data_IF_846596648721
#
_entry.id   IF_846596648721
#
_cell.length_a   1.000
_cell.length_b   1.000
_cell.length_c   1.000
_cell.angle_alpha   90.00
_cell.angle_beta   90.00
_cell.angle_gamma   90.00
#
_symmetry.space_group_name_H-M   'P 1'
#
loop_
_entity.id
_entity.type
_entity.pdbx_description
1 polymer ?
#
# COMPACT_ATOMS: atom_id res chain seq x y z
N UNK A 1 -35.32 45.41 58.60
CA UNK A 1 -35.73 47.55 58.49
C UNK A 1 -34.69 47.61 57.27
N UNK A 2 -35.63 48.27 56.36
CA UNK A 2 -35.12 48.09 54.60
C UNK A 2 -34.62 49.14 53.95
N UNK A 3 -34.15 49.43 53.02
CA UNK A 3 -33.23 50.44 52.19
C UNK A 3 -32.23 50.09 51.85
N UNK A 4 -31.56 49.53 50.34
CA UNK A 4 -31.34 50.60 49.56
C UNK A 4 -30.61 51.74 49.53
N UNK A 5 -29.81 51.65 48.51
CA UNK A 5 -28.98 53.13 47.30
C UNK A 5 -27.88 52.56 47.21
N UNK A 6 -28.44 52.26 45.88
CA UNK A 6 -27.55 52.75 44.31
C UNK A 6 -26.73 54.22 44.49
N UNK A 7 -25.37 54.30 44.27
CA UNK A 7 -24.65 55.25 43.86
C UNK A 7 -23.68 55.27 42.86
N UNK A 8 -23.34 55.39 41.63
CA UNK A 8 -22.74 55.37 40.38
C UNK A 8 -21.66 57.08 41.09
N UNK A 9 -20.17 56.51 40.76
CA UNK A 9 -19.37 57.91 40.60
C UNK A 9 -18.01 57.08 40.05
N UNK A 10 -18.22 57.84 38.82
CA UNK A 10 -17.26 58.57 37.62
C UNK A 10 -15.61 58.56 38.13
N UNK A 11 -15.31 58.04 37.28
CA UNK A 11 -13.80 58.62 36.10
C UNK A 11 -12.59 59.29 36.62
N UNK A 12 -11.50 59.21 36.93
CA UNK A 12 -10.38 59.52 36.42
C UNK A 12 -9.24 58.42 36.34
N UNK A 13 -8.64 59.00 35.40
CA UNK A 13 -7.52 59.11 34.66
C UNK A 13 -6.08 58.46 35.28
N UNK A 14 -5.43 57.68 34.42
CA UNK A 14 -3.58 57.97 33.75
C UNK A 14 -3.54 56.71 32.85
N UNK A 15 -3.17 57.47 31.70
CA UNK A 15 -2.00 57.36 30.67
C UNK A 15 -0.79 56.63 30.92
N UNK A 16 -0.87 55.80 30.43
CA UNK A 16 0.19 55.17 29.20
C UNK A 16 1.54 54.23 29.91
N UNK A 17 1.65 53.28 29.72
CA UNK A 17 3.31 52.84 28.67
C UNK A 17 2.77 51.48 28.31
N UNK A 18 3.43 51.59 26.58
CA UNK A 18 3.09 50.31 26.06
C UNK A 18 3.88 49.09 26.35
N UNK A 19 3.09 48.09 26.19
CA UNK A 19 3.88 46.43 25.71
C UNK A 19 3.27 45.71 24.98
N UNK A 20 2.96 45.92 23.90
CA UNK A 20 1.70 45.19 22.61
C UNK A 20 3.35 44.65 22.49
N UNK A 21 3.35 43.21 22.57
CA UNK A 21 3.87 41.85 21.71
C UNK A 21 3.03 41.24 20.40
N UNK A 22 3.16 42.17 19.67
CA UNK A 22 2.67 41.51 18.51
C UNK A 22 3.32 40.34 17.57
N UNK A 23 2.45 39.36 18.45
CA UNK A 23 2.64 38.33 17.50
C UNK A 23 2.08 38.09 16.11
N UNK A 24 3.66 38.37 15.16
CA UNK A 24 2.87 38.09 14.00
C UNK A 24 2.52 36.70 13.39
N UNK A 25 1.29 36.29 13.56
CA UNK A 25 0.59 35.62 12.66
C UNK A 25 1.32 35.54 11.35
N UNK A 26 2.43 34.78 10.85
CA UNK A 26 2.96 34.39 9.43
C UNK A 26 1.74 33.25 8.62
N UNK A 27 0.64 33.68 8.63
CA UNK A 27 -0.37 32.97 7.62
C UNK A 27 0.98 32.65 6.34
N UNK A 28 1.44 31.20 6.58
CA UNK A 28 1.78 30.57 5.55
C UNK A 28 1.12 30.00 4.90
N UNK A 29 0.39 30.51 3.41
CA UNK A 29 -0.63 30.00 3.09
C UNK A 29 0.20 28.87 2.44
N UNK A 30 -0.51 27.68 2.84
CA UNK A 30 -0.54 26.48 2.35
C UNK A 30 -0.52 26.20 0.73
N UNK A 31 0.91 26.70 -0.05
CA UNK A 31 0.33 26.67 -1.35
C UNK A 31 0.07 25.46 -1.72
N UNK A 32 -0.89 25.09 -2.53
CA UNK A 32 -1.46 23.99 -3.73
C UNK A 32 -0.50 23.26 -4.39
N UNK A 33 -0.55 22.16 -2.99
CA UNK A 33 1.19 21.25 -3.66
C UNK A 33 0.15 20.54 -4.57
N UNK A 34 0.34 20.24 -5.88
CA UNK A 34 0.19 20.05 -6.83
C UNK A 34 -0.39 18.45 -6.95
N UNK A 35 -1.03 18.15 -7.47
CA UNK A 35 -1.61 16.54 -7.64
C UNK A 35 -0.63 16.49 -9.08
N UNK A 36 0.44 15.77 -8.47
CA UNK A 36 1.13 15.25 -10.21
C UNK A 36 0.40 15.21 -10.80
N UNK A 37 0.20 14.65 -11.99
CA UNK A 37 -0.50 13.92 -13.07
C UNK A 37 0.40 12.63 -13.19
N UNK A 38 -0.42 11.56 -12.52
CA UNK A 38 0.21 10.44 -12.56
C UNK A 38 0.90 9.67 -14.30
N UNK A 39 0.11 10.56 -14.91
CA UNK A 39 0.26 10.40 -16.81
C UNK A 39 1.87 10.56 -17.13
N UNK A 40 2.77 11.10 -16.26
CA UNK A 40 4.00 11.63 -17.25
C UNK A 40 5.03 10.63 -16.87
N UNK A 41 5.02 10.20 -15.89
CA UNK A 41 6.24 9.70 -14.99
C UNK A 41 6.46 8.08 -15.73
N UNK A 42 7.48 8.06 -16.30
CA UNK A 42 7.95 6.97 -16.70
C UNK A 42 8.99 6.27 -15.89
N UNK A 43 8.51 5.05 -15.34
CA UNK A 43 10.07 4.29 -14.45
C UNK A 43 11.12 4.36 -15.40
N UNK A 44 12.17 4.13 -14.47
CA UNK A 44 13.58 3.18 -15.14
C UNK A 44 13.74 1.89 -15.02
N UNK A 45 12.95 1.43 -14.09
CA UNK A 45 12.83 0.34 -13.61
C UNK A 45 11.83 -0.25 -14.69
N UNK A 46 12.52 -1.62 -14.87
CA UNK A 46 11.51 -2.74 -14.89
C UNK A 46 11.92 -4.42 -14.77
N UNK A 47 10.93 -5.55 -15.40
CA UNK A 47 10.90 -6.42 -14.06
C UNK A 47 11.10 -7.13 -15.28
N UNK A 48 12.45 -8.29 -15.19
CA UNK A 48 12.60 -9.42 -15.88
C UNK A 48 12.05 -10.74 -15.76
N UNK A 49 11.78 -11.60 -16.16
CA UNK A 49 10.93 -12.83 -16.23
C UNK A 49 12.12 -13.84 -16.64
N UNK A 50 11.79 -15.02 -16.26
CA UNK A 50 12.16 -16.30 -17.21
C UNK A 50 11.49 -17.08 -17.80
N UNK A 51 10.60 -16.85 -17.17
CA UNK A 51 9.05 -17.89 -18.17
C UNK A 51 8.39 -16.23 -18.41
N UNK A 52 8.01 -16.86 -19.71
CA UNK A 52 6.90 -16.01 -20.72
C UNK A 52 5.76 -15.80 -19.67
N UNK A 53 5.41 -13.96 -19.31
CA UNK A 53 4.53 -13.26 -18.81
C UNK A 53 3.09 -14.21 -18.95
N UNK A 54 3.10 -14.08 -20.60
CA UNK A 54 1.37 -15.05 -20.82
C UNK A 54 1.00 -16.16 -20.24
N UNK A 55 2.70 -17.05 -19.86
CA UNK A 55 2.60 -18.87 -19.32
C UNK A 55 2.20 -17.93 -17.65
N UNK A 56 2.64 -16.94 -17.14
CA UNK A 56 2.75 -16.91 -15.75
C UNK A 56 1.32 -16.24 -15.08
N UNK A 57 0.44 -15.86 -16.24
CA UNK A 57 -0.74 -15.07 -15.59
C UNK A 57 -1.80 -15.44 -16.99
N UNK A 58 -1.74 -16.47 -17.62
CA UNK A 58 -2.86 -16.92 -18.97
C UNK A 58 -4.22 -16.50 -18.55
N UNK A 59 -4.30 -17.13 -17.25
CA UNK A 59 -5.94 -17.32 -16.93
C UNK A 59 -6.41 -15.88 -16.12
N UNK A 60 -5.29 -15.11 -15.60
CA UNK A 60 -5.63 -13.74 -15.11
C UNK A 60 -5.90 -12.81 -16.67
N UNK A 61 -5.66 -13.02 -17.53
CA UNK A 61 -5.65 -12.13 -18.56
C UNK A 61 -6.91 -12.94 -19.24
N UNK A 62 -7.61 -14.09 -19.20
CA UNK A 62 -8.28 -14.87 -20.86
C UNK A 62 -9.26 -15.69 -20.12
N UNK A 63 -9.67 -15.17 -18.28
CA UNK A 63 -10.86 -15.57 -18.26
C UNK A 63 -11.51 -14.91 -16.72
N UNK A 64 -12.94 -15.06 -16.00
CA UNK A 64 -13.45 -14.57 -15.16
C UNK A 64 -12.01 -14.26 -13.63
N UNK A 65 -11.18 -14.84 -13.67
CA UNK A 65 -10.19 -14.90 -12.87
C UNK A 65 -9.81 -13.64 -12.55
N UNK A 66 -9.19 -13.07 -13.61
CA UNK A 66 -8.96 -11.57 -13.71
C UNK A 66 -10.08 -10.63 -14.05
N UNK A 67 -11.24 -10.74 -14.13
CA UNK A 67 -12.11 -10.30 -14.19
C UNK A 67 -12.81 -9.42 -12.62
N UNK A 68 -12.06 -8.45 -12.38
CA UNK A 68 -12.36 -7.21 -11.12
C UNK A 68 -13.55 -7.51 -10.58
N UNK A 69 -14.85 -7.55 -11.52
CA UNK A 69 -16.26 -8.09 -11.29
C UNK A 69 -16.35 -9.03 -10.56
N UNK A 70 -15.40 -9.72 -10.69
CA UNK A 70 -15.95 -11.18 -10.01
C UNK A 70 -14.83 -11.32 -7.96
N UNK A 71 -14.16 -10.02 -7.94
CA UNK A 71 -13.39 -9.98 -7.45
C UNK A 71 -13.88 -9.77 -5.80
N UNK A 72 -15.20 -9.70 -5.66
CA UNK A 72 -16.05 -9.46 -4.45
C UNK A 72 -16.87 -10.69 -3.94
N UNK A 73 -17.13 -10.89 -2.90
CA UNK A 73 -18.69 -11.61 -2.68
C UNK A 73 -20.08 -10.51 -2.79
N UNK A 74 -19.65 -9.47 -2.84
CA UNK A 74 -20.66 -8.58 -3.49
C UNK A 74 -20.88 -8.76 -4.57
N UNK A 75 -22.34 -9.02 -5.22
CA UNK A 75 -22.19 -8.99 -6.77
C UNK A 75 -21.85 -7.73 -6.98
N UNK A 76 -21.25 -7.20 -8.51
CA UNK A 76 -20.92 -6.09 -8.89
C UNK A 76 -22.13 -4.82 -9.24
N UNK A 77 -23.27 -5.51 -9.62
CA UNK A 77 -24.08 -4.62 -9.77
C UNK A 77 -24.87 -3.87 -8.50
N UNK A 78 -24.13 -4.40 -7.01
CA UNK A 78 -24.76 -3.76 -5.79
C UNK A 78 -23.50 -3.01 -5.40
N UNK A 79 -21.91 -3.52 -6.20
CA UNK A 79 -21.01 -2.81 -5.28
C UNK A 79 -21.23 -1.17 -5.17
N UNK A 80 -22.27 -0.14 -5.57
CA UNK A 80 -22.56 1.48 -5.86
C UNK A 80 -23.39 1.36 -5.03
N UNK A 81 -24.23 0.52 -4.48
CA UNK A 81 -25.64 0.41 -3.56
C UNK A 81 -25.29 1.07 -1.94
N UNK A 82 -26.40 1.74 -1.35
CA UNK A 82 -26.58 2.41 -0.25
C UNK A 82 -26.26 1.08 0.67
N UNK A 83 -26.46 -0.13 0.41
CA UNK A 83 -26.27 -1.24 1.19
C UNK A 83 -24.45 -1.46 1.60
N UNK A 84 -23.61 -1.55 0.74
CA UNK A 84 -22.44 -1.59 0.50
C UNK A 84 -21.41 -0.49 0.94
N UNK A 85 -22.24 0.76 0.41
CA UNK A 85 -22.03 1.71 1.10
C UNK A 85 -22.03 1.93 2.31
N UNK A 86 -22.92 1.62 3.19
CA UNK A 86 -23.31 1.70 4.82
C UNK A 86 -22.06 0.20 5.69
N UNK A 87 -22.61 -0.51 4.68
CA UNK A 87 -21.30 -1.95 5.57
C UNK A 87 -19.82 -1.46 5.38
N UNK A 88 -19.42 -1.01 4.20
CA UNK A 88 -18.16 -0.83 4.12
C UNK A 88 -17.49 0.60 4.00
N UNK A 89 -18.21 1.29 3.95
CA UNK A 89 -18.04 2.77 3.97
C UNK A 89 -16.93 3.16 2.58
N UNK A 90 -15.76 3.80 3.25
CA UNK A 90 -14.38 4.40 2.23
C UNK A 90 -13.59 2.83 1.75
N UNK A 91 -13.90 1.91 1.94
CA UNK A 91 -13.47 0.62 1.71
C UNK A 91 -13.78 0.01 0.82
N UNK A 92 -14.82 0.76 0.38
CA UNK A 92 -15.71 -0.07 -0.63
C UNK A 92 -15.91 -2.12 -0.79
N UNK A 93 -16.87 -2.51 -1.55
CA UNK A 93 -17.16 -3.71 -1.46
C UNK A 93 -15.43 -5.08 -1.24
N UNK A 94 -15.74 -5.92 -0.05
CA UNK A 94 -14.47 -6.97 0.34
C UNK A 94 -14.31 -8.00 -0.38
N UNK A 95 -13.14 -8.40 -0.84
CA UNK A 95 -12.37 -9.34 -1.28
C UNK A 95 -13.22 -10.58 -1.01
N UNK A 96 -13.52 -11.32 -2.29
CA UNK A 96 -13.74 -12.97 -2.45
C UNK A 96 -12.50 -13.70 -1.92
N UNK A 97 -12.60 -14.99 -1.63
CA UNK A 97 -11.64 -15.59 -1.52
C UNK A 97 -11.18 -16.64 -3.12
N UNK A 98 -10.73 -16.60 -3.47
CA UNK A 98 -10.85 -17.52 -4.34
C UNK A 98 -10.06 -18.78 -4.44
N UNK A 99 -10.53 -19.27 -5.45
CA UNK A 99 -9.58 -21.05 -5.42
C UNK A 99 -8.24 -20.76 -5.59
N UNK A 100 -7.73 -22.02 -5.16
CA UNK A 100 -6.39 -22.23 -5.83
C UNK A 100 -5.89 -22.59 -7.06
N UNK A 101 -5.96 -21.51 -8.29
CA UNK A 101 -5.86 -21.90 -9.65
C UNK A 101 -5.52 -23.17 -10.22
N UNK A 102 -5.60 -24.37 -11.21
CA UNK A 102 -5.45 -25.38 -11.57
C UNK A 102 -4.07 -25.18 -12.16
N UNK A 103 -3.47 -24.21 -12.92
CA UNK A 103 -2.00 -23.67 -13.47
C UNK A 103 -0.93 -23.96 -12.56
N UNK A 104 -1.27 -24.03 -11.59
CA UNK A 104 -0.33 -23.41 -10.19
C UNK A 104 0.41 -24.95 -9.70
N UNK A 105 -0.84 -25.97 -9.64
CA UNK A 105 -0.57 -27.24 -9.20
C UNK A 105 0.55 -28.00 -10.68
N UNK A 106 1.51 -28.34 -9.24
CA UNK A 106 3.06 -28.64 -9.95
C UNK A 106 4.11 -28.01 -10.43
N UNK A 107 3.53 -26.19 -9.90
CA UNK A 107 4.46 -25.46 -10.54
C UNK A 107 5.53 -25.20 -9.10
N UNK A 108 6.98 -25.18 -9.34
CA UNK A 108 8.11 -24.76 -8.82
C UNK A 108 7.99 -23.41 -8.14
N UNK A 109 8.20 -23.17 -6.85
CA UNK A 109 8.67 -22.34 -6.55
C UNK A 109 8.85 -20.93 -6.94
N UNK A 110 10.59 -20.89 -7.89
CA UNK A 110 10.43 -20.11 -8.84
C UNK A 110 9.27 -19.56 -9.96
N UNK A 111 8.96 -20.56 -10.08
CA UNK A 111 7.73 -20.50 -11.49
C UNK A 111 6.61 -19.38 -10.56
N UNK A 112 6.22 -19.97 -9.39
CA UNK A 112 5.13 -19.03 -8.25
C UNK A 112 5.51 -17.76 -8.53
N UNK A 113 6.89 -17.82 -7.71
CA UNK A 113 7.31 -16.49 -7.43
C UNK A 113 7.47 -15.22 -8.37
N UNK A 114 7.65 -15.71 -9.97
CA UNK A 114 7.34 -15.14 -10.88
C UNK A 114 5.99 -14.78 -11.40
N UNK A 115 4.68 -15.50 -11.28
CA UNK A 115 3.65 -15.68 -11.35
C UNK A 115 3.19 -14.25 -10.01
N UNK A 116 3.76 -14.55 -9.16
CA UNK A 116 2.82 -13.20 -8.00
C UNK A 116 3.78 -12.08 -8.57
N UNK A 117 4.53 -12.00 -9.04
CA UNK A 117 5.86 -11.04 -9.51
C UNK A 117 4.67 -10.13 -11.00
N UNK A 118 4.45 -10.91 -11.95
CA UNK A 118 3.77 -11.26 -13.26
C UNK A 118 1.91 -10.49 -12.84
N UNK A 119 1.77 -10.98 -11.55
CA UNK A 119 0.17 -10.77 -10.71
C UNK A 119 0.10 -9.45 -10.39
N UNK A 120 1.04 -8.69 -10.35
CA UNK A 120 1.65 -7.50 -9.18
C UNK A 120 1.31 -6.77 -10.13
N UNK A 121 1.91 -6.86 -11.37
CA UNK A 121 2.96 -6.19 -12.38
C UNK A 121 1.46 -5.68 -13.17
N UNK A 122 0.42 -6.51 -13.14
CA UNK A 122 -0.75 -5.82 -13.39
C UNK A 122 -1.79 -4.45 -13.08
N UNK A 123 -1.15 -4.05 -11.61
CA UNK A 123 -1.52 -3.22 -10.91
C UNK A 123 -0.65 -1.54 -11.19
N UNK A 124 0.60 -1.92 -11.18
CA UNK A 124 1.50 -0.87 -11.79
C UNK A 124 0.91 0.22 -12.13
N UNK A 125 1.02 1.55 -11.39
CA UNK A 125 0.26 3.18 -12.26
C UNK A 125 -1.00 3.09 -11.35
N UNK A 126 -1.66 2.21 -10.56
CA UNK A 126 -2.75 1.97 -9.51
C UNK A 126 -2.34 3.33 -8.30
N UNK A 127 -3.34 3.97 -7.86
CA UNK A 127 -3.31 4.93 -7.54
C UNK A 127 -3.54 4.32 -5.57
N UNK A 128 -2.40 5.00 -4.71
CA UNK A 128 -2.77 4.79 -3.11
C UNK A 128 -4.44 5.18 -2.82
N UNK A 129 -5.09 4.50 -2.53
CA UNK A 129 -6.02 4.74 -1.41
C UNK A 129 -6.55 3.18 -0.66
N UNK A 130 -7.54 3.78 0.39
CA UNK A 130 -7.68 2.42 1.71
C UNK A 130 -9.37 1.98 1.08
N UNK A 131 -8.88 1.28 -0.58
CA UNK A 131 -9.94 0.62 -0.53
C UNK A 131 -9.19 -1.09 -0.99
N UNK A 132 -10.19 -1.90 -0.51
CA UNK A 132 -10.65 -3.79 -0.73
C UNK A 132 -9.46 -4.00 -2.61
N UNK A 133 -10.59 -3.54 -3.10
CA UNK A 133 -10.31 -4.22 -4.48
C UNK A 133 -9.14 -2.89 -5.44
N UNK A 134 -8.42 -2.89 -5.93
CA UNK A 134 -7.79 -2.05 -6.65
C UNK A 134 -8.54 -1.04 -7.70
N UNK A 135 -9.38 -2.39 -8.89
CA UNK A 135 -10.42 -1.94 -9.71
C UNK A 135 -11.45 -1.15 -9.31
N UNK A 136 -11.87 -1.06 -7.80
CA UNK A 136 -12.93 -0.11 -7.31
C UNK A 136 -12.63 1.11 -7.49
N UNK A 137 -13.44 1.59 -8.55
CA UNK A 137 -13.70 3.10 -8.56
C UNK A 137 -15.02 4.05 -8.57
N UNK A 138 -15.01 4.39 -6.81
CA UNK A 138 -16.28 5.01 -6.08
C UNK A 138 -16.81 6.26 -6.61
N UNK A 139 -18.28 6.19 -7.24
CA UNK A 139 -18.73 7.33 -7.79
C UNK A 139 -18.75 9.24 -6.88
N UNK A 140 -18.65 9.82 -7.92
CA UNK A 140 -18.27 11.16 -7.14
C UNK A 140 -19.59 11.47 -5.95
N UNK A 141 -19.13 11.70 -4.50
CA UNK A 141 -19.97 11.74 -3.58
C UNK A 141 -19.53 10.19 -2.84
N UNK A 142 -18.94 9.32 -2.82
CA UNK A 142 -18.73 8.61 -2.05
C UNK A 142 -17.47 8.56 -0.91
N UNK A 143 -17.94 8.13 0.05
CA UNK A 143 -17.10 8.78 1.61
C UNK A 143 -15.58 8.13 1.28
N UNK A 144 -14.33 8.88 1.23
CA UNK A 144 -13.27 8.30 1.42
C UNK A 144 -12.15 9.55 2.42
N UNK A 145 -10.95 8.89 2.55
CA UNK A 145 -9.99 9.41 3.48
C UNK A 145 -9.25 9.87 2.54
N UNK A 146 -8.54 11.03 2.90
CA UNK A 146 -8.13 11.89 2.01
C UNK A 146 -6.25 10.87 2.31
N UNK A 147 -5.78 11.03 1.06
CA UNK A 147 -4.43 10.27 0.47
C UNK A 147 -3.83 11.19 -0.23
N UNK A 148 -2.42 10.49 -0.44
CA UNK A 148 -1.46 11.93 -1.51
C UNK A 148 -2.12 11.52 -2.72
N UNK A 149 -3.05 10.94 -3.37
CA UNK A 149 -3.76 10.99 -4.53
C UNK A 149 -4.46 12.21 -4.68
N UNK A 150 -4.74 13.05 -3.69
CA UNK A 150 -5.47 14.09 -3.42
C UNK A 150 -7.08 13.81 -3.95
N UNK A 151 -7.40 12.91 -4.78
CA UNK A 151 -8.51 12.23 -4.96
C UNK A 151 -9.19 11.06 -4.94
N UNK A 152 -9.99 10.34 -5.04
CA UNK A 152 -10.66 9.21 -4.67
C UNK A 152 -10.54 8.59 -6.18
N UNK A 153 -10.97 7.33 -6.20
CA UNK A 153 -10.55 6.64 -7.27
C UNK A 153 -10.08 4.87 -7.28
N UNK A 154 -9.99 4.41 -8.49
CA UNK A 154 -8.76 3.01 -8.31
C UNK A 154 -7.62 3.43 -7.22
N UNK A 155 -7.64 1.84 -6.86
CA UNK A 155 -6.38 2.24 -6.18
C UNK A 155 -6.54 1.19 -4.75
N UNK A 156 -5.59 0.71 -4.50
CA UNK A 156 -5.27 -0.04 -2.80
C UNK A 156 -4.18 1.03 -1.82
N UNK A 157 -3.93 0.57 -1.00
CA UNK A 157 -2.90 0.66 0.05
C UNK A 157 -1.89 -0.49 0.35
N UNK A 158 -1.01 -0.61 0.48
CA UNK A 158 0.14 -1.60 1.00
C UNK A 158 -0.69 -2.76 1.12
N UNK A 159 -1.20 -3.48 2.21
CA UNK A 159 -1.62 -4.39 2.84
C UNK A 159 -3.05 -4.88 1.70
N UNK A 160 -3.65 -4.04 1.89
CA UNK A 160 -4.85 -4.75 0.85
C UNK A 160 -3.96 -4.88 -0.73
N UNK A 161 -2.97 -4.32 -1.49
CA UNK A 161 -2.20 -4.47 -2.39
C UNK A 161 -1.48 -6.04 -1.99
N UNK A 162 -1.17 -6.64 -1.12
CA UNK A 162 -0.11 -7.63 -1.46
C UNK A 162 -1.29 -8.49 -0.97
N UNK A 163 -2.26 -8.48 -0.05
CA UNK A 163 -3.42 -9.34 0.27
C UNK A 163 -4.29 -9.72 -1.57
N UNK A 164 -4.25 -8.76 -1.95
CA UNK A 164 -5.18 -8.76 -3.42
C UNK A 164 -4.16 -9.31 -4.46
N UNK A 165 -3.00 -9.65 -4.48
CA UNK A 165 -2.13 -10.45 -5.61
C UNK A 165 -1.63 -11.43 -5.09
N UNK A 166 -1.62 -12.16 -3.89
CA UNK A 166 -1.75 -13.30 -3.08
C UNK A 166 -3.32 -14.35 -3.75
N UNK A 167 -4.37 -13.20 -3.23
CA UNK A 167 -5.25 -13.74 -3.48
C UNK A 167 -5.95 -13.82 -5.13
N UNK A 168 -5.40 -13.35 -5.28
CA UNK A 168 -5.88 -13.49 -7.11
C UNK A 168 -4.78 -14.59 -7.87
N UNK A 169 -3.55 -14.25 -7.56
CA UNK A 169 -2.57 -15.31 -7.58
C UNK A 169 -3.07 -16.74 -7.69
N UNK A 170 -2.82 -16.88 -6.57
CA UNK A 170 -2.68 -18.36 -5.71
C UNK A 170 -3.93 -18.79 -4.94
N UNK A 171 -5.00 -17.64 -4.46
CA UNK A 171 -6.31 -18.19 -3.38
C UNK A 171 -5.86 -17.91 -2.37
N UNK A 172 -4.98 -17.24 -1.88
CA UNK A 172 -4.36 -17.16 -0.19
C UNK A 172 -4.77 -15.73 -0.03
N UNK A 173 -5.84 -16.05 0.92
CA UNK A 173 -6.62 -14.89 1.39
C UNK A 173 -5.80 -14.10 2.86
N UNK A 174 -4.66 -13.38 2.09
CA UNK A 174 -3.96 -12.52 3.77
C UNK A 174 -5.19 -11.74 4.30
N UNK A 175 -4.40 -11.23 5.65
CA UNK A 175 -5.26 -10.14 5.92
C UNK A 175 -5.07 -8.67 5.76
N UNK A 176 -5.80 -7.85 5.24
CA UNK A 176 -5.41 -6.69 4.48
C UNK A 176 -4.89 -5.39 5.63
N UNK A 177 -5.12 -5.87 7.34
CA UNK A 177 -4.46 -5.08 8.17
C UNK A 177 -3.09 -5.46 8.31
N UNK A 178 -1.91 -4.25 8.11
CA UNK A 178 -0.74 -4.44 7.87
C UNK A 178 -0.05 -5.03 9.34
N UNK A 179 -0.44 -4.68 10.15
CA UNK A 179 -0.12 -5.65 11.61
C UNK A 179 -0.56 -7.30 11.80
N UNK A 180 -1.60 -7.23 10.78
CA UNK A 180 -2.07 -8.89 11.35
C UNK A 180 -1.64 -9.62 10.66
N UNK A 181 -1.03 -8.86 8.81
CA UNK A 181 -0.56 -9.72 7.80
C UNK A 181 0.57 -10.06 8.45
N UNK A 182 1.68 -8.90 8.95
CA UNK A 182 2.74 -9.46 9.65
C UNK A 182 3.03 -10.03 10.71
N UNK A 183 2.30 -11.23 11.00
CA UNK A 183 1.85 -12.11 11.75
C UNK A 183 0.98 -12.83 11.30
N UNK A 184 0.81 -13.73 10.16
CA UNK A 184 0.03 -14.34 9.27
C UNK A 184 1.61 -15.25 9.00
N UNK A 185 2.01 -16.60 10.11
CA UNK A 185 2.47 -17.43 10.07
C UNK A 185 1.77 -18.98 9.32
N UNK A 186 0.71 -19.20 9.83
CA UNK A 186 -0.28 -19.91 10.15
C UNK A 186 -1.11 -19.45 8.62
N UNK A 187 -1.12 -20.32 7.40
CA UNK A 187 -1.64 -20.22 6.13
C UNK A 187 -3.03 -21.26 5.81
N UNK A 188 -2.87 -22.34 6.61
CA UNK A 188 -3.53 -23.76 6.01
C UNK A 188 -4.72 -23.12 5.90
N UNK A 189 -5.94 -22.20 6.33
CA UNK A 189 -7.09 -22.16 6.50
C UNK A 189 -7.49 -21.19 5.07
N UNK A 190 -6.28 -20.18 5.04
CA UNK A 190 -6.61 -18.94 3.96
C UNK A 190 -5.86 -19.66 2.79
N UNK A 191 -5.43 -20.84 2.47
CA UNK A 191 -4.79 -20.80 1.27
C UNK A 191 -5.22 -22.00 0.68
N UNK A 192 -6.01 -22.93 0.35
CA UNK A 192 -6.86 -23.70 0.26
C UNK A 192 -5.53 -25.05 0.49
N UNK A 193 -5.07 -25.15 1.29
CA UNK A 193 -4.29 -26.16 1.85
C UNK A 193 -2.87 -26.44 0.97
N UNK A 194 -2.57 -25.08 -0.40
CA UNK A 194 -1.55 -24.99 -1.12
C UNK A 194 0.00 -24.73 -0.19
N UNK A 195 -0.59 -23.76 0.98
CA UNK A 195 0.61 -23.58 1.60
C UNK A 195 0.21 -23.72 3.31
N UNK A 196 0.55 -24.25 3.94
CA UNK A 196 0.37 -24.47 5.40
C UNK A 196 1.16 -24.03 6.19
N UNK A 197 2.16 -23.29 6.46
CA UNK A 197 2.98 -22.49 7.24
C UNK A 197 3.78 -21.89 6.30
N UNK A 198 3.95 -20.13 6.48
CA UNK A 198 5.13 -19.28 5.92
C UNK A 198 6.17 -19.34 6.97
N UNK A 199 7.61 -18.81 6.44
CA UNK A 199 8.55 -18.26 6.69
C UNK A 199 8.89 -17.03 7.42
N UNK A 200 9.24 -16.58 8.73
CA UNK A 200 9.62 -15.81 9.17
C UNK A 200 11.05 -15.58 8.90
N UNK A 201 11.58 -14.19 8.54
CA UNK A 201 13.08 -14.33 8.21
C UNK A 201 13.13 -12.50 9.06
N UNK A 202 14.12 -13.03 10.22
CA UNK A 202 15.03 -11.98 10.78
C UNK A 202 15.57 -11.10 9.98
N UNK A 203 15.92 -9.58 10.47
CA UNK A 203 16.43 -8.83 10.07
C UNK A 203 18.29 -9.15 9.71
N UNK A 204 18.07 -9.47 8.15
CA UNK A 204 19.58 -9.35 7.74
C UNK A 204 21.05 -8.54 8.62
N UNK A 205 22.30 -9.01 8.93
CA UNK A 205 23.02 -8.43 9.23
C UNK A 205 23.59 -6.56 8.48
N UNK A 206 23.54 -7.26 7.35
CA UNK A 206 24.04 -6.40 5.97
C UNK A 206 23.22 -5.98 4.76
N UNK A 207 23.47 -4.94 4.48
CA UNK A 207 22.61 -4.34 3.26
C UNK A 207 22.89 -5.65 2.21
N UNK A 208 24.14 -6.17 2.09
CA UNK A 208 24.54 -7.55 0.62
C UNK A 208 23.56 -8.15 1.40
N UNK A 209 23.30 -8.92 2.69
CA UNK A 209 22.52 -9.95 3.29
C UNK A 209 21.44 -9.83 2.90
N UNK A 210 20.45 -8.28 2.94
CA UNK A 210 19.37 -8.45 2.71
C UNK A 210 19.16 -8.96 1.09
N UNK A 211 20.11 -8.51 0.12
CA UNK A 211 20.16 -8.95 -1.09
C UNK A 211 20.03 -10.39 -1.30
N UNK A 212 20.90 -11.00 -1.00
CA UNK A 212 20.95 -12.13 -0.71
C UNK A 212 19.88 -13.26 -0.06
N UNK A 213 19.64 -13.00 1.15
CA UNK A 213 18.64 -13.37 2.17
C UNK A 213 17.59 -13.78 1.42
N UNK A 214 16.74 -12.66 0.89
CA UNK A 214 15.44 -13.02 -0.03
C UNK A 214 15.18 -13.27 -0.94
N UNK A 215 13.66 -13.76 -1.78
CA UNK A 215 13.62 -14.05 -2.32
C UNK A 215 12.15 -13.30 -3.34
N UNK A 216 12.25 -13.12 -4.51
CA UNK A 216 11.19 -12.69 -5.66
C UNK A 216 9.58 -13.03 -4.34
N UNK A 217 8.26 -11.80 -4.14
CA UNK A 217 7.71 -12.51 -3.61
C UNK A 217 7.86 -12.20 -2.54
N UNK A 218 8.71 -12.30 -1.59
CA UNK A 218 8.86 -12.04 -0.40
C UNK A 218 8.13 -10.69 0.16
N UNK A 219 7.54 -11.04 1.36
CA UNK A 219 6.56 -9.68 1.92
C UNK A 219 7.56 -8.88 3.46
N UNK A 220 8.52 -7.64 2.80
CA UNK A 220 9.08 -6.91 3.70
C UNK A 220 8.37 -6.44 4.40
N UNK A 221 7.95 -6.39 5.78
CA UNK A 221 7.56 -5.00 6.84
C UNK A 221 8.22 -4.22 7.36
N UNK A 222 7.70 -3.00 7.42
CA UNK A 222 8.81 -1.93 7.40
C UNK A 222 7.58 -1.21 8.57
N UNK A 223 8.67 -0.74 9.32
CA UNK A 223 7.98 -0.20 10.86
C UNK A 223 7.93 1.05 10.32
N UNK A 224 7.07 1.96 11.26
CA UNK A 224 6.35 3.35 11.19
C UNK A 224 7.96 4.24 11.51
N UNK A 225 8.18 5.68 11.09
CA UNK A 225 9.79 5.93 11.17
C UNK A 225 10.05 6.40 12.49
N UNK A 226 8.82 6.48 13.56
CA UNK A 226 8.47 6.43 14.82
C UNK A 226 9.27 5.64 15.77
N UNK A 227 9.64 4.04 15.22
CA UNK A 227 10.06 3.27 15.80
C UNK A 227 8.75 2.70 16.47
N UNK A 228 7.59 3.27 16.01
CA UNK A 228 6.29 2.40 16.02
C UNK A 228 6.29 0.80 15.37
N UNK A 229 5.10 0.16 15.39
CA UNK A 229 4.99 -0.99 15.05
C UNK A 229 4.66 -1.05 13.89
N UNK A 230 5.14 -2.09 13.48
CA UNK A 230 4.48 -2.68 11.58
C UNK A 230 3.90 -1.70 11.23
N UNK A 231 3.61 -0.63 9.81
CA UNK A 231 2.92 0.23 9.44
C UNK A 231 2.95 0.26 7.72
N UNK A 232 3.71 -0.58 7.13
CA UNK A 232 3.77 -0.97 5.42
C UNK A 232 4.29 -2.26 5.12
N UNK A 233 4.04 -2.68 4.65
CA UNK A 233 4.30 -3.65 3.45
C UNK A 233 4.67 -3.84 2.29
N UNK A 234 6.16 -4.57 1.63
CA UNK A 234 6.44 -4.38 0.63
C UNK A 234 6.64 -5.93 -0.20
N UNK A 235 6.96 -5.92 -1.61
CA UNK A 235 7.13 -6.92 -2.34
C UNK A 235 8.31 -7.38 -2.76
N UNK A 236 9.20 -8.13 -2.57
CA UNK A 236 10.56 -8.04 -2.83
C UNK A 236 10.80 -8.24 -3.96
N UNK A 237 11.44 -7.82 -5.16
CA UNK A 237 11.48 -8.11 -6.46
C UNK A 237 12.53 -9.03 -6.97
N UNK A 238 13.28 -8.90 -6.18
CA UNK A 238 14.92 -9.69 -6.36
C UNK A 238 15.95 -9.58 -7.15
N UNK A 239 16.02 -10.76 -8.16
CA UNK A 239 16.72 -10.62 -9.29
C UNK A 239 15.67 -10.62 -10.35
N UNK A 240 14.62 -10.02 -9.80
CA UNK A 240 13.61 -9.96 -11.45
C UNK A 240 13.78 -8.33 -11.56
N UNK A 241 14.16 -7.25 -10.66
CA UNK A 241 14.26 -6.40 -10.56
C UNK A 241 14.96 -5.82 -11.50
N UNK A 242 15.37 -4.90 -12.04
CA UNK A 242 15.98 -4.31 -13.80
C UNK A 242 15.95 -2.90 -13.30
N UNK A 243 17.27 -2.43 -12.70
CA UNK A 243 17.78 -1.01 -12.08
C UNK A 243 18.62 -0.19 -12.69
N UNK A 244 18.90 0.24 -13.72
CA UNK A 244 19.60 1.17 -13.78
C UNK A 244 21.24 1.03 -13.09
N UNK A 245 21.35 1.54 -11.83
CA UNK A 245 22.30 1.34 -11.32
C UNK A 245 22.88 -0.15 -10.60
N UNK A 246 21.63 -1.29 -10.83
CA UNK A 246 21.84 -2.07 -9.78
C UNK A 246 21.27 -2.05 -8.25
N UNK A 247 20.21 -1.17 -8.01
CA UNK A 247 20.00 -1.08 -6.93
C UNK A 247 19.40 -2.04 -7.04
N UNK A 248 18.53 -3.33 -5.54
CA UNK A 248 17.44 -3.76 -5.20
C UNK A 248 16.37 -3.08 -5.50
N UNK A 249 14.98 -3.56 -6.45
CA UNK A 249 13.88 -3.01 -5.97
C UNK A 249 12.92 -3.74 -5.14
N UNK A 250 12.01 -3.39 -5.17
CA UNK A 250 10.67 -3.52 -4.70
C UNK A 250 9.18 -3.23 -5.09
N UNK A 251 8.31 -3.74 -4.78
CA UNK A 251 7.11 -3.35 -5.31
C UNK A 251 5.97 -3.25 -3.92
N UNK A 252 5.38 -1.70 -3.90
CA UNK A 252 4.59 -1.37 -3.01
C UNK A 252 3.49 -0.65 -3.53
N UNK A 253 2.85 -0.22 -2.67
CA UNK A 253 1.50 1.06 -2.91
C UNK A 253 1.82 2.01 -1.50
N UNK A 254 2.16 3.07 -2.37
CA UNK A 254 3.04 4.00 -1.11
C UNK A 254 3.01 5.56 -1.41
N UNK A 255 3.45 6.38 -0.36
CA UNK A 255 3.48 7.79 -1.12
C UNK A 255 4.37 8.31 -2.20
N UNK A 256 4.41 9.74 -2.53
CA UNK A 256 4.65 10.11 -3.48
C UNK A 256 6.27 10.60 -3.02
N UNK A 257 6.83 10.57 -2.02
CA UNK A 257 8.02 10.97 -1.03
C UNK A 257 9.17 10.67 -1.50
N UNK A 258 9.26 8.91 -2.47
CA UNK A 258 10.75 7.88 -2.75
C UNK A 258 11.20 8.81 -4.36
N UNK A 259 12.15 8.85 -4.32
CA UNK A 259 13.33 9.06 -5.73
C UNK A 259 13.47 8.04 -6.42
N UNK A 260 13.09 8.32 -7.67
CA UNK A 260 13.61 6.79 -8.12
C UNK A 260 15.42 6.93 -8.73
N UNK A 261 16.08 6.35 -9.63
CA UNK A 261 17.10 6.71 -9.56
C UNK A 261 17.64 7.70 -11.26
N UNK A 262 16.76 8.25 -11.44
CA UNK A 262 16.99 9.62 -11.69
C UNK A 262 16.57 10.93 -12.05
N UNK A 263 16.10 10.51 -9.86
CA UNK A 263 15.85 11.95 -9.61
C UNK A 263 14.47 11.99 -9.27
N UNK A 264 13.72 11.42 -10.20
CA UNK A 264 12.53 12.01 -10.04
C UNK A 264 11.58 11.21 -8.76
N UNK A 265 10.75 11.91 -8.84
CA UNK A 265 9.14 11.73 -8.26
C UNK A 265 9.00 10.34 -8.46
N UNK A 266 8.43 9.55 -7.28
CA UNK A 266 7.83 8.35 -7.98
C UNK A 266 6.69 9.04 -7.47
N UNK A 267 5.09 8.16 -8.59
CA UNK A 267 3.90 9.05 -8.09
C UNK A 267 3.24 8.05 -6.74
N UNK A 268 2.80 8.49 -6.22
CA UNK A 268 1.49 7.57 -5.01
C UNK A 268 0.83 6.42 -5.82
N UNK A 269 0.85 5.48 -4.94
CA UNK A 269 0.09 4.15 -5.52
C UNK A 269 1.40 2.98 -5.55
N UNK A 270 0.71 2.54 -6.73
CA UNK A 270 1.40 0.67 -7.14
C UNK A 270 2.82 1.17 -8.11
N UNK A 271 4.24 0.90 -7.13
CA UNK A 271 4.86 1.19 -7.87
C UNK A 271 6.18 0.50 -8.30
N UNK A 272 7.01 0.35 -9.00
CA UNK A 272 8.51 -0.15 -8.43
C UNK A 272 9.14 0.85 -7.84
N UNK A 273 9.82 0.67 -6.50
CA UNK A 273 10.87 1.35 -6.02
C UNK A 273 12.15 0.87 -5.73
N UNK A 274 12.98 1.72 -5.38
CA UNK A 274 14.44 1.67 -5.18
C UNK A 274 14.69 1.03 -3.70
N UNK A 275 15.11 -0.23 -3.55
CA UNK A 275 15.20 -0.29 -1.85
C UNK A 275 16.85 0.00 -1.43
N UNK A 276 17.15 1.12 -1.21
CA UNK A 276 18.51 1.88 -1.33
C UNK A 276 18.68 1.75 0.41
N UNK A 277 20.50 1.98 0.49
CA UNK A 277 21.09 1.59 1.79
C UNK A 277 20.20 3.30 2.70
N UNK A 278 19.58 3.83 2.20
CA UNK A 278 19.56 5.11 2.76
C UNK A 278 17.65 5.21 3.05
N UNK A 279 17.41 4.38 2.31
CA UNK A 279 15.76 4.67 2.40
C UNK A 279 15.07 4.16 3.72
N UNK A 280 13.81 4.30 3.94
CA UNK A 280 13.33 4.22 4.99
C UNK A 280 13.20 2.82 4.85
N UNK A 281 12.51 2.09 3.77
CA UNK A 281 12.54 0.96 3.70
C UNK A 281 13.19 -0.05 4.22
N UNK A 282 15.15 0.02 4.23
CA UNK A 282 16.34 -0.60 4.79
C UNK A 282 16.15 -0.19 6.28
N UNK A 283 15.72 0.84 6.67
CA UNK A 283 16.06 2.00 8.10
C UNK A 283 15.13 1.21 8.57
N UNK A 284 13.98 1.08 8.47
CA UNK A 284 12.94 0.82 9.42
C UNK A 284 12.68 -0.93 9.41
N UNK A 285 13.46 -1.50 8.18
CA UNK A 285 12.85 -2.78 8.17
C UNK A 285 12.65 -3.70 10.12
N UNK A 286 12.00 -5.10 9.55
CA UNK A 286 10.97 -5.20 10.89
C UNK A 286 11.81 -6.91 11.00
N UNK A 287 11.04 -8.02 9.46
CA UNK A 287 10.76 -8.79 9.38
C UNK A 287 10.62 -9.16 8.05
N UNK A 288 10.57 -10.05 7.14
CA UNK A 288 10.00 -10.75 6.08
C UNK A 288 9.03 -11.46 6.43
N UNK A 289 7.72 -12.00 5.86
CA UNK A 289 7.30 -13.45 5.77
C UNK A 289 7.61 -13.97 4.03
N UNK A 290 7.93 -14.88 3.86
CA UNK A 290 8.10 -15.94 3.31
C UNK A 290 6.66 -16.70 2.72
N UNK A 291 5.81 -16.90 2.15
CA UNK A 291 4.88 -17.37 1.97
C UNK A 291 5.28 -18.83 1.00
N UNK A 292 5.96 -18.40 -0.55
CA UNK A 292 6.26 -19.63 -1.39
C UNK A 292 7.30 -20.10 -1.23
N UNK A 293 7.45 -21.11 -0.71
CA UNK A 293 8.81 -21.85 -0.40
C UNK A 293 10.28 -21.77 -1.02
N UNK A 294 11.32 -22.25 -0.31
CA UNK A 294 12.36 -22.22 -1.05
C UNK A 294 12.74 -23.04 -1.99
N UNK A 295 12.13 -24.45 -2.30
CA UNK A 295 12.26 -25.37 -3.09
C UNK A 295 11.42 -25.48 -4.59
#
# INVERSE_FOLDING_TARGET
>A
MTYSILEKKFQMRFINFSFLILFGFIIQTVDSQNAFSQTDYVSPYSIKYTFSRDSLIYDLLNTERGDYKQSSTTDYADWYSSSVKKKYGVWGPATKQYDTPEIIKEKSAEWMRERLIATASLFLGYGYQHHHIPDWDPPAGWPWKKVCMGTNGKGVDCSNFTAYIYNVGFGIKLNSNTLKQSQMLNLSEISNGLVENAEMINEPATYEDFVNTFKPGDLLFIKAANNKPVSHVIVWLGYMGQSPDGTPLIMDSHGAEVKDANGNTIPCGIHIRPFEKTSWYYNKFSHAIRIIGSN
#
